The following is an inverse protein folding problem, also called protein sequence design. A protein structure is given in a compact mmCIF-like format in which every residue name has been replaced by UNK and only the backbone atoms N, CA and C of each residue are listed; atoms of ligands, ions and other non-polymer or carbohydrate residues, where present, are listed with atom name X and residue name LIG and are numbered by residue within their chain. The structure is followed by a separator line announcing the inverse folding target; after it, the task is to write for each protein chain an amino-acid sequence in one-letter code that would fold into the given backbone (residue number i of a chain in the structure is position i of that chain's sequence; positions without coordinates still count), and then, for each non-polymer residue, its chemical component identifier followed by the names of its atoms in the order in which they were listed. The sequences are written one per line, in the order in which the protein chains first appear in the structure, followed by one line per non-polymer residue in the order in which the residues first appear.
data_IF_797547237068
#
_entry.id   IF_797547237068
#
_cell.length_a   1.000
_cell.length_b   1.000
_cell.length_c   1.000
_cell.angle_alpha   90.00
_cell.angle_beta   90.00
_cell.angle_gamma   90.00
#
_symmetry.space_group_name_H-M   'P 1'
#
loop_
_entity.id
_entity.type
_entity.pdbx_description
1 polymer ?
#
# COMPACT_ATOMS: atom_id res chain seq x y z
N UNK A 1 55.79 44.39 -66.23
CA UNK A 1 55.62 44.65 -64.65
C UNK A 1 54.25 44.37 -64.11
N UNK A 2 53.75 42.78 -63.70
CA UNK A 2 52.32 42.39 -63.58
C UNK A 2 52.55 42.01 -61.87
N UNK A 3 52.45 42.93 -60.88
CA UNK A 3 52.24 42.95 -59.55
C UNK A 3 50.70 42.03 -59.25
N UNK A 4 51.15 40.23 -59.32
CA UNK A 4 49.94 39.59 -58.28
C UNK A 4 49.71 40.06 -56.94
N UNK A 5 48.10 40.57 -56.66
CA UNK A 5 47.83 40.49 -55.17
C UNK A 5 47.69 39.44 -54.55
N UNK A 6 47.74 39.67 -53.30
CA UNK A 6 47.11 38.40 -52.30
C UNK A 6 45.57 38.25 -52.85
N UNK A 7 45.34 36.59 -52.39
CA UNK A 7 44.25 36.00 -51.48
C UNK A 7 44.02 35.20 -50.26
N UNK A 8 44.17 35.72 -49.18
CA UNK A 8 44.58 34.98 -48.05
C UNK A 8 43.05 34.70 -47.23
N UNK A 9 42.34 33.90 -47.26
CA UNK A 9 41.43 33.65 -47.15
C UNK A 9 41.04 32.91 -45.79
N UNK A 10 40.62 34.32 -44.57
CA UNK A 10 40.86 33.91 -43.53
C UNK A 10 39.10 33.41 -43.12
N UNK A 11 39.61 32.17 -42.84
CA UNK A 11 38.47 31.02 -42.06
C UNK A 11 37.75 31.81 -41.02
N UNK A 12 36.70 32.28 -40.90
CA UNK A 12 36.28 32.66 -39.57
C UNK A 12 35.32 31.47 -38.80
N UNK A 13 35.82 30.97 -37.72
CA UNK A 13 34.92 29.96 -37.31
C UNK A 13 34.09 30.64 -36.37
N UNK A 14 32.89 30.16 -36.74
CA UNK A 14 31.67 30.95 -36.00
C UNK A 14 31.45 29.76 -34.42
N UNK A 15 31.52 30.19 -33.28
CA UNK A 15 31.26 29.18 -32.60
C UNK A 15 30.06 29.69 -32.38
N UNK A 16 29.26 28.14 -32.40
CA UNK A 16 27.52 28.79 -32.66
C UNK A 16 27.35 27.64 -30.95
N UNK A 17 26.81 28.84 -29.90
CA UNK A 17 26.91 28.15 -28.89
C UNK A 17 25.53 27.64 -28.77
N UNK A 18 25.22 26.70 -29.01
CA UNK A 18 23.68 25.79 -28.62
C UNK A 18 23.03 25.55 -27.65
N UNK A 19 22.32 26.19 -27.34
CA UNK A 19 21.36 26.15 -26.46
C UNK A 19 21.48 24.63 -25.83
N UNK A 20 22.26 24.32 -24.80
CA UNK A 20 21.79 22.84 -24.22
C UNK A 20 20.17 23.22 -23.70
N UNK A 21 19.20 22.42 -23.97
CA UNK A 21 17.99 22.33 -23.26
C UNK A 21 18.21 21.45 -21.75
N UNK A 22 18.28 22.45 -21.17
CA UNK A 22 17.94 21.77 -19.81
C UNK A 22 16.70 20.86 -19.63
N UNK A 23 16.52 19.71 -19.73
CA UNK A 23 15.50 18.89 -19.72
C UNK A 23 15.44 19.11 -17.56
N UNK A 24 14.09 19.84 -17.39
CA UNK A 24 13.54 19.75 -16.44
C UNK A 24 12.91 18.60 -15.99
N UNK A 25 13.34 17.97 -14.78
CA UNK A 25 12.48 16.71 -14.64
C UNK A 25 10.91 17.60 -13.61
N UNK A 26 9.94 16.95 -13.90
CA UNK A 26 9.09 17.62 -13.54
C UNK A 26 8.60 16.30 -12.65
N UNK A 27 8.80 16.86 -11.19
CA UNK A 27 7.82 16.11 -10.12
C UNK A 27 6.80 16.35 -10.00
N UNK A 28 5.91 15.50 -9.85
CA UNK A 28 4.50 15.44 -10.19
C UNK A 28 4.21 15.22 -7.95
N UNK A 29 3.45 15.51 -7.30
CA UNK A 29 3.09 15.76 -6.09
C UNK A 29 1.52 14.59 -6.28
N UNK A 30 1.48 13.36 -5.51
CA UNK A 30 0.51 12.29 -5.54
C UNK A 30 0.09 12.16 -4.89
N UNK A 31 -1.26 12.36 -4.10
CA UNK A 31 -1.97 12.43 -2.93
C UNK A 31 -2.56 10.93 -2.74
N UNK A 32 -1.84 9.93 -1.51
CA UNK A 32 -2.00 8.77 -1.01
C UNK A 32 -3.34 8.45 -0.74
N UNK A 33 -4.35 7.91 -1.55
CA UNK A 33 -5.65 7.43 -0.77
C UNK A 33 -6.02 6.71 0.37
N UNK A 34 -6.64 7.07 1.03
CA UNK A 34 -7.12 6.63 2.38
C UNK A 34 -8.23 5.91 2.60
N UNK A 35 -8.76 4.49 3.51
CA UNK A 35 -9.80 4.44 3.78
C UNK A 35 -10.22 3.16 2.46
N UNK A 36 -8.89 2.64 1.93
CA UNK A 36 -8.92 1.93 1.35
C UNK A 36 -9.34 0.10 1.51
N UNK A 37 -10.46 -0.37 0.88
CA UNK A 37 -10.47 -1.72 1.63
C UNK A 37 -10.30 -2.70 1.03
N UNK A 38 -9.94 -3.86 1.77
CA UNK A 38 -8.91 -5.01 1.73
C UNK A 38 -9.90 -5.89 0.81
N UNK A 39 -9.27 -6.86 0.31
CA UNK A 39 -9.96 -7.83 -0.96
C UNK A 39 -8.78 -9.03 -0.81
N UNK A 40 -9.00 -9.63 -1.36
CA UNK A 40 -8.28 -11.38 -1.53
C UNK A 40 -7.43 -11.68 -0.56
N UNK A 41 -8.36 -11.84 1.05
CA UNK A 41 -7.77 -11.80 2.32
C UNK A 41 -7.72 -13.68 2.72
N UNK A 42 -6.58 -14.00 3.05
CA UNK A 42 -5.95 -14.93 3.80
C UNK A 42 -5.50 -15.40 4.91
N UNK A 43 -5.17 -16.54 5.68
CA UNK A 43 -4.70 -16.62 6.78
C UNK A 43 -3.48 -17.73 6.48
N UNK A 44 -2.43 -17.05 7.32
CA UNK A 44 -1.11 -17.34 7.33
C UNK A 44 -0.36 -17.99 8.97
N UNK A 45 0.50 -18.16 9.10
CA UNK A 45 0.96 -18.48 10.16
C UNK A 45 0.35 -19.05 11.11
N UNK A 46 -0.64 -20.46 11.25
CA UNK A 46 -1.46 -21.17 11.72
C UNK A 46 -2.43 -20.11 12.02
N UNK A 47 -3.20 -19.72 11.18
CA UNK A 47 -4.32 -18.62 11.36
C UNK A 47 -4.14 -17.71 12.65
N UNK A 48 -3.19 -17.10 12.42
CA UNK A 48 -2.71 -16.24 13.49
C UNK A 48 -2.27 -14.84 12.72
N UNK A 49 -2.45 -14.21 11.51
CA UNK A 49 -2.02 -13.64 10.28
C UNK A 49 -3.29 -13.48 9.46
N UNK A 50 -3.92 -12.47 9.07
CA UNK A 50 -4.68 -11.85 8.38
C UNK A 50 -3.73 -11.28 7.17
N UNK A 51 -3.11 -12.17 6.15
CA UNK A 51 -3.03 -11.10 5.37
C UNK A 51 -3.93 -11.00 3.95
N UNK A 52 -3.93 -9.43 3.44
CA UNK A 52 -5.05 -9.02 2.19
C UNK A 52 -3.91 -8.64 1.34
N UNK A 53 -4.87 -7.85 0.12
CA UNK A 53 -4.67 -7.26 -0.70
C UNK A 53 -5.10 -5.73 -0.81
N UNK A 54 -4.42 -4.95 -1.22
CA UNK A 54 -5.34 -3.30 -1.14
C UNK A 54 -5.07 -3.37 -2.58
N UNK A 55 -6.00 -3.18 -3.00
CA UNK A 55 -6.19 -2.64 -4.65
C UNK A 55 -6.21 -1.20 -4.42
N UNK A 56 -5.43 -0.52 -5.19
CA UNK A 56 -4.69 1.00 -5.55
C UNK A 56 -4.69 1.26 -7.19
N UNK A 57 -5.74 1.92 -7.52
CA UNK A 57 -5.74 1.95 -9.21
C UNK A 57 -5.50 0.68 -9.65
N UNK A 58 -4.28 0.82 -10.69
CA UNK A 58 -3.94 -0.39 -11.22
C UNK A 58 -2.73 -0.87 -11.03
N UNK A 59 -2.51 -0.80 -9.36
CA UNK A 59 -1.26 -1.64 -8.12
C UNK A 59 -2.34 -2.65 -7.18
N UNK A 60 -1.69 -3.27 -6.32
CA UNK A 60 -1.96 -3.93 -5.60
C UNK A 60 -0.93 -4.36 -4.62
N UNK A 61 -1.42 -3.97 -2.73
CA UNK A 61 0.04 -4.37 -2.01
C UNK A 61 -0.79 -5.49 -0.92
N UNK A 62 0.57 -6.67 -0.64
CA UNK A 62 -0.10 -7.74 0.27
C UNK A 62 -0.33 -6.54 1.85
N UNK A 63 -0.45 -6.60 2.69
CA UNK A 63 -0.95 -6.15 4.40
C UNK A 63 -1.11 -7.31 4.70
N UNK A 64 -0.75 -6.81 5.82
CA UNK A 64 -0.47 -8.41 6.93
C UNK A 64 -0.89 -7.78 8.53
N UNK A 65 -1.58 -8.14 9.26
CA UNK A 65 -1.76 -8.20 10.61
C UNK A 65 -2.15 -9.13 11.39
N UNK A 66 -1.89 -9.25 13.18
CA UNK A 66 -2.37 -10.31 13.51
C UNK A 66 -3.72 -10.20 13.71
N UNK A 67 -4.65 -11.24 14.03
CA UNK A 67 -6.33 -11.06 14.51
C UNK A 67 -6.01 -10.64 16.02
N UNK A 68 -5.11 -11.62 16.88
CA UNK A 68 -4.82 -10.82 18.21
C UNK A 68 -4.76 -9.22 18.60
N UNK A 69 -4.16 -8.57 17.43
CA UNK A 69 -4.39 -7.57 17.16
C UNK A 69 -5.43 -6.31 17.43
N UNK A 70 -6.18 -6.72 17.30
CA UNK A 70 -7.46 -5.96 16.08
C UNK A 70 -9.10 -6.63 16.79
N UNK A 71 -8.88 -8.15 17.22
CA UNK A 71 -10.00 -8.89 17.40
C UNK A 71 -9.92 -9.61 18.75
N UNK A 72 -11.03 -9.43 19.85
CA UNK A 72 -11.17 -9.79 20.99
C UNK A 72 -12.32 -10.74 20.60
N UNK A 73 -12.52 -11.27 21.83
CA UNK A 73 -14.08 -11.88 22.35
C UNK A 73 -14.52 -11.77 23.42
N UNK A 74 -15.81 -11.66 23.63
CA UNK A 74 -16.52 -11.43 24.23
C UNK A 74 -18.14 -12.12 24.37
N UNK A 75 -17.72 -12.84 25.21
CA UNK A 75 -19.25 -13.45 25.60
C UNK A 75 -19.60 -14.63 24.40
N UNK A 76 -18.20 -15.35 23.74
CA UNK A 76 -18.26 -15.61 22.32
C UNK A 76 -18.74 -15.31 21.17
N UNK A 77 -18.77 -14.32 21.64
CA UNK A 77 -18.51 -13.26 19.98
C UNK A 77 -17.38 -12.42 19.56
N UNK A 78 -16.80 -12.73 18.24
CA UNK A 78 -16.04 -11.58 17.78
C UNK A 78 -16.20 -10.07 18.08
N UNK A 79 -15.53 -9.59 18.62
CA UNK A 79 -15.69 -8.17 18.89
C UNK A 79 -14.57 -6.76 18.63
N UNK A 80 -14.19 -5.50 18.60
CA UNK A 80 -13.13 -4.96 18.60
C UNK A 80 -12.62 -5.11 19.89
N UNK A 81 -11.18 -5.12 20.27
CA UNK A 81 -9.82 -5.78 20.90
C UNK A 81 -8.97 -6.45 20.57
N UNK A 82 -8.78 -7.09 22.13
CA UNK A 82 -7.41 -8.00 21.75
C UNK A 82 -7.30 -9.15 22.48
N UNK A 83 -6.25 -10.08 21.52
CA UNK A 83 -6.47 -11.82 21.85
C UNK A 83 -7.55 -12.66 21.84
N UNK A 84 -8.47 -12.30 20.51
CA UNK A 84 -9.21 -13.53 20.16
C UNK A 84 -8.72 -15.10 20.42
N UNK A 85 -7.26 -15.25 20.11
CA UNK A 85 -6.83 -16.15 19.69
C UNK A 85 -6.53 -17.03 21.04
N UNK A 86 -6.58 -16.70 22.46
CA UNK A 86 -6.84 -16.92 23.13
C UNK A 86 -7.98 -17.96 23.72
N UNK A 87 -8.91 -17.73 23.26
CA UNK A 87 -10.80 -18.06 23.20
C UNK A 87 -11.38 -18.51 21.95
N UNK A 88 -10.64 -18.61 20.66
CA UNK A 88 -10.94 -18.59 19.75
C UNK A 88 -10.12 -19.59 18.73
N UNK A 89 -11.04 -20.21 17.89
CA UNK A 89 -10.49 -21.41 17.42
C UNK A 89 -11.46 -21.70 15.54
N UNK A 90 -10.37 -22.63 14.93
CA UNK A 90 -11.24 -23.08 13.34
C UNK A 90 -11.27 -21.52 12.81
N UNK A 91 -10.33 -20.69 12.90
CA UNK A 91 -10.62 -19.33 11.75
C UNK A 91 -10.88 -19.86 10.09
N UNK A 92 -11.47 -18.96 9.64
CA UNK A 92 -11.48 -19.20 8.13
C UNK A 92 -12.12 -18.10 7.73
N UNK A 93 -11.51 -17.78 6.59
CA UNK A 93 -11.53 -16.25 6.01
C UNK A 93 -12.22 -16.95 4.69
N UNK A 94 -13.42 -15.91 4.38
CA UNK A 94 -14.04 -15.97 3.45
C UNK A 94 -13.83 -15.21 2.08
N UNK A 95 -14.25 -15.46 0.77
CA UNK A 95 -13.89 -14.67 -0.41
C UNK A 95 -14.54 -12.85 -0.59
N UNK A 96 -15.78 -13.21 0.59
CA UNK A 96 -16.58 -11.70 0.89
C UNK A 96 -15.71 -11.07 1.72
N UNK A 97 -14.49 -11.29 2.37
CA UNK A 97 -13.75 -10.87 3.29
C UNK A 97 -14.47 -10.65 4.67
N UNK A 98 -15.19 -11.85 4.85
CA UNK A 98 -15.72 -12.39 6.32
C UNK A 98 -14.70 -13.26 7.33
N UNK A 99 -14.32 -13.19 7.90
CA UNK A 99 -13.79 -14.22 9.05
C UNK A 99 -14.69 -14.73 9.98
N UNK A 100 -15.45 -15.99 9.70
CA UNK A 100 -15.76 -16.65 11.06
C UNK A 100 -14.40 -17.64 11.67
N UNK A 101 -15.26 -17.79 12.89
CA UNK A 101 -14.45 -18.54 13.93
C UNK A 101 -15.45 -19.21 14.69
N UNK A 102 -15.16 -20.22 15.90
CA UNK A 102 -15.60 -20.44 17.17
C UNK A 102 -15.16 -19.71 17.95
N UNK A 103 -15.55 -18.77 19.21
CA UNK A 103 -15.32 -18.54 20.38
C UNK A 103 -15.53 -18.84 21.54
N UNK A 104 -15.03 -19.13 22.50
CA UNK A 104 -15.90 -19.52 23.83
C UNK A 104 -16.51 -18.35 24.65
N UNK A 105 -17.42 -19.02 24.66
CA UNK A 105 -18.12 -17.65 25.72
C UNK A 105 -17.73 -18.26 27.22
N UNK A 106 -18.40 -17.55 28.27
CA UNK A 106 -18.51 -17.39 29.47
C UNK A 106 -18.88 -18.49 30.56
N UNK A 107 -20.00 -19.58 29.91
CA UNK A 107 -19.97 -21.17 30.21
C UNK A 107 -18.89 -22.17 29.43
N UNK A 108 -17.59 -21.61 28.75
CA UNK A 108 -17.22 -22.26 28.46
C UNK A 108 -17.33 -23.27 26.92
N UNK A 109 -18.65 -22.84 26.56
CA UNK A 109 -19.39 -23.29 25.01
C UNK A 109 -18.84 -22.48 24.40
N UNK A 110 -18.41 -22.82 22.66
CA UNK A 110 -17.99 -22.59 21.69
C UNK A 110 -19.21 -22.12 20.74
N UNK A 111 -18.76 -20.51 20.31
CA UNK A 111 -20.32 -19.96 19.63
C UNK A 111 -19.35 -19.48 18.37
N UNK A 112 -20.37 -19.95 17.17
CA UNK A 112 -20.09 -19.75 15.76
C UNK A 112 -20.31 -18.05 15.97
N UNK A 113 -19.46 -17.18 15.41
CA UNK A 113 -19.41 -15.96 14.83
C UNK A 113 -18.29 -15.40 13.64
N UNK A 114 -18.97 -13.96 13.02
CA UNK A 114 -18.02 -13.73 12.09
C UNK A 114 -18.13 -12.28 11.95
N UNK A 115 -17.01 -11.91 11.31
CA UNK A 115 -16.86 -10.11 11.39
C UNK A 115 -16.37 -9.94 9.84
N UNK A 116 -16.83 -9.21 9.66
CA UNK A 116 -16.65 -8.53 8.61
C UNK A 116 -15.01 -7.39 8.56
N UNK A 117 -13.50 -8.21 8.10
CA UNK A 117 -12.51 -7.66 7.94
C UNK A 117 -12.64 -5.44 7.49
N UNK A 118 -13.29 -5.44 6.82
CA UNK A 118 -13.35 -4.02 6.38
C UNK A 118 -13.43 -2.85 7.90
N UNK A 119 -14.40 -3.86 8.58
CA UNK A 119 -14.86 -2.97 9.97
C UNK A 119 -13.83 -2.97 10.77
N UNK A 120 -13.30 -3.96 11.23
CA UNK A 120 -11.92 -4.16 11.68
C UNK A 120 -10.41 -3.73 11.85
N UNK A 121 -10.07 -3.50 10.42
CA UNK A 121 -8.73 -3.06 9.93
C UNK A 121 -9.10 -2.31 9.02
N UNK A 122 -8.17 -1.25 8.87
CA UNK A 122 -7.70 0.24 8.53
C UNK A 122 -6.50 0.10 7.70
N UNK A 123 -6.56 1.01 6.42
CA UNK A 123 -5.53 1.36 5.69
C UNK A 123 -5.00 2.90 5.96
N UNK A 124 -4.09 2.97 5.81
CA UNK A 124 -3.85 4.58 6.02
C UNK A 124 -2.63 4.58 5.15
N UNK A 125 -2.08 5.65 4.03
CA UNK A 125 -0.44 6.09 3.76
C UNK A 125 0.01 6.47 4.96
N UNK A 126 1.40 6.21 5.00
CA UNK A 126 2.56 6.64 5.83
C UNK A 126 2.90 8.13 5.59
N UNK A 127 2.22 8.82 4.32
CA UNK A 127 2.92 9.84 4.15
C UNK A 127 1.51 10.24 3.15
N UNK A 128 0.84 11.57 3.21
CA UNK A 128 0.18 12.25 2.87
C UNK A 128 0.32 12.11 1.28
N UNK A 129 1.11 12.72 0.62
CA UNK A 129 1.65 12.96 -0.35
C UNK A 129 3.21 12.34 -0.34
N UNK A 130 3.28 11.71 -1.79
CA UNK A 130 4.61 10.96 -2.74
C UNK A 130 4.95 12.06 -3.85
N UNK A 131 6.18 12.35 -3.94
CA UNK A 131 6.91 13.04 -5.06
C UNK A 131 7.23 12.16 -6.03
N UNK A 132 6.48 11.93 -7.11
CA UNK A 132 6.91 11.59 -8.30
C UNK A 132 7.62 11.81 -9.18
N UNK A 133 8.73 11.25 -8.92
CA UNK A 133 10.02 11.58 -10.04
C UNK A 133 10.50 10.92 -11.19
N UNK A 134 9.59 9.54 -11.33
CA UNK A 134 9.60 8.79 -12.48
C UNK A 134 8.90 7.82 -12.80
N UNK A 135 7.96 7.44 -13.67
CA UNK A 135 7.06 6.19 -13.63
C UNK A 135 7.34 5.20 -13.52
N UNK A 136 7.00 4.25 -12.20
CA UNK A 136 7.94 2.61 -12.09
C UNK A 136 7.80 2.14 -10.23
N UNK A 137 7.49 3.24 -9.44
CA UNK A 137 7.36 2.42 -8.35
C UNK A 137 6.26 3.10 -6.98
N UNK A 138 5.59 2.19 -6.36
CA UNK A 138 4.80 2.63 -5.65
C UNK A 138 5.10 3.93 -4.72
N UNK A 139 4.30 5.22 -5.11
CA UNK A 139 4.49 6.34 -4.42
C UNK A 139 4.12 6.15 -2.66
N UNK A 140 3.12 5.28 -2.63
CA UNK A 140 2.60 5.43 -1.40
C UNK A 140 2.81 4.12 -0.75
N UNK A 141 3.69 3.84 0.44
CA UNK A 141 3.22 3.10 1.45
C UNK A 141 2.45 3.11 2.31
N UNK A 142 1.74 2.23 2.95
CA UNK A 142 0.61 2.36 3.45
C UNK A 142 1.34 0.98 5.35
N UNK A 143 0.60 1.83 5.87
CA UNK A 143 -0.11 0.81 7.19
C UNK A 143 -0.87 0.49 7.44
N UNK A 144 -0.69 -0.91 8.34
CA UNK A 144 -2.56 -1.69 8.77
C UNK A 144 -2.84 -1.30 10.01
N UNK A 145 -3.80 -0.77 10.60
CA UNK A 145 -4.12 -1.05 11.65
C UNK A 145 -5.58 -1.11 12.27
N UNK A 146 -6.20 -1.04 13.23
CA UNK A 146 -7.10 -1.71 13.97
C UNK A 146 -7.97 -0.39 13.52
N UNK A 147 -9.37 -0.96 13.04
CA UNK A 147 -10.23 -0.29 13.00
C UNK A 147 -10.68 0.44 14.72
N UNK A 148 -11.18 1.70 14.65
CA UNK A 148 -11.22 2.36 16.31
C UNK A 148 -12.78 3.16 16.36
#
# INVERSE_FOLDING_TARGET
MLIMMQNKTLALFLLVLLPTSVAYSQAALYTCPSGINFRDCSLEHFHKVITCKVAIEDWSKSASIKIDDCVGNSGGQMVHGSGAGDSCKDYTVYSDNTLHASCRDNDGQLRSTSINLNDYFVTYPKEKEALVTRIGKDPCSYLFRCAQ
#
